data_IF_886123224292
#
_entry.id   IF_886123224292
#
_cell.length_a   1.000
_cell.length_b   1.000
_cell.length_c   1.000
_cell.angle_alpha   90.00
_cell.angle_beta   90.00
_cell.angle_gamma   90.00
#
_symmetry.space_group_name_H-M   'P 1'
#
loop_
_entity.id
_entity.type
_entity.pdbx_description
1 polymer ?
#
# COMPACT_ATOMS: atom_id res chain seq x y z
N UNK A 1 6.78 -16.75 -12.92
CA UNK A 1 5.72 -17.67 -12.86
C UNK A 1 4.51 -16.52 -13.41
N UNK A 2 4.33 -16.20 -14.39
CA UNK A 2 3.72 -15.05 -14.95
C UNK A 2 2.22 -15.31 -14.23
N UNK A 3 1.70 -14.13 -13.30
CA UNK A 3 0.57 -13.73 -12.88
C UNK A 3 -0.65 -13.79 -13.94
N UNK A 4 -1.38 -14.72 -13.67
CA UNK A 4 -2.72 -14.41 -14.93
C UNK A 4 -3.73 -13.23 -14.40
N UNK A 5 -4.12 -12.63 -15.58
CA UNK A 5 -5.16 -11.98 -15.22
C UNK A 5 -6.53 -12.54 -14.22
N UNK A 6 -6.97 -13.82 -14.33
CA UNK A 6 -7.71 -14.53 -13.33
C UNK A 6 -7.17 -14.24 -11.59
N UNK A 7 -5.91 -14.84 -11.52
CA UNK A 7 -5.29 -14.41 -10.30
C UNK A 7 -5.51 -13.22 -9.73
N UNK A 8 -5.37 -12.35 -10.35
CA UNK A 8 -5.64 -10.75 -9.80
C UNK A 8 -7.44 -10.32 -10.14
N UNK A 9 -8.21 -11.05 -10.61
CA UNK A 9 -9.78 -10.74 -10.35
C UNK A 9 -9.98 -11.98 -9.39
N UNK A 10 -9.40 -12.63 -9.25
CA UNK A 10 -9.91 -13.87 -8.05
C UNK A 10 -9.77 -12.70 -6.90
N UNK A 11 -8.15 -12.35 -6.58
CA UNK A 11 -8.45 -11.46 -5.21
C UNK A 11 -9.29 -10.37 -5.06
N UNK A 12 -9.27 -9.56 -6.11
CA UNK A 12 -10.81 -8.28 -6.20
C UNK A 12 -12.28 -9.27 -5.69
N UNK A 13 -12.38 -10.20 -6.73
CA UNK A 13 -13.93 -10.99 -6.27
C UNK A 13 -13.81 -11.07 -4.75
N UNK A 14 -13.08 -11.35 -3.69
CA UNK A 14 -13.26 -11.71 -2.65
C UNK A 14 -13.44 -10.08 -1.46
N UNK A 15 -13.48 -9.49 -2.37
CA UNK A 15 -14.01 -7.81 -1.80
C UNK A 15 -13.56 -7.67 -0.06
N UNK A 16 -12.21 -8.23 0.32
CA UNK A 16 -12.08 -8.21 1.68
C UNK A 16 -12.15 -6.98 2.23
N UNK A 17 -12.14 -5.62 1.30
CA UNK A 17 -12.46 -4.13 2.06
C UNK A 17 -13.95 -3.81 2.35
N UNK A 18 -14.79 -4.88 1.82
CA UNK A 18 -16.31 -5.05 2.82
C UNK A 18 -16.38 -6.17 3.34
N UNK A 19 -15.37 -6.52 3.58
CA UNK A 19 -15.59 -7.67 4.97
C UNK A 19 -15.26 -7.24 6.43
N UNK A 20 -15.51 -6.99 7.52
CA UNK A 20 -15.03 -6.75 8.51
C UNK A 20 -14.62 -7.53 9.41
N UNK A 21 -14.87 -8.57 9.15
CA UNK A 21 -13.84 -9.84 10.00
C UNK A 21 -12.30 -9.72 9.21
N UNK A 22 -11.96 -9.25 7.83
CA UNK A 22 -10.79 -9.28 7.60
C UNK A 22 -10.54 -8.03 7.66
N UNK A 23 -9.74 -7.76 8.62
CA UNK A 23 -8.53 -6.36 8.80
C UNK A 23 -7.42 -6.17 8.26
N UNK A 24 -6.65 -7.39 8.02
CA UNK A 24 -5.58 -7.37 7.75
C UNK A 24 -5.14 -8.79 6.98
N UNK A 25 -4.09 -9.32 5.72
CA UNK A 25 -4.01 -10.47 6.03
C UNK A 25 -2.09 -10.35 5.63
N UNK A 26 -1.64 -11.68 6.13
CA UNK A 26 0.10 -11.66 6.39
C UNK A 26 0.87 -10.38 6.83
N UNK A 27 0.07 -9.54 7.80
CA UNK A 27 0.48 -8.32 8.28
C UNK A 27 1.37 -9.43 9.38
N UNK A 28 2.73 -8.81 9.54
CA UNK A 28 3.30 -8.79 10.45
C UNK A 28 2.68 -8.46 12.27
N UNK A 29 3.08 -8.55 13.52
CA UNK A 29 2.48 -8.50 14.81
C UNK A 29 3.31 -6.82 14.47
N UNK A 30 2.19 -6.12 15.65
CA UNK A 30 2.90 -4.35 15.86
C UNK A 30 3.72 -4.47 16.60
N UNK A 31 4.82 -3.82 16.66
CA UNK A 31 5.93 -3.38 17.71
C UNK A 31 6.35 -2.00 17.96
N UNK A 32 6.97 -1.79 18.90
CA UNK A 32 7.99 -0.55 19.13
C UNK A 32 8.73 -0.07 17.70
N UNK A 33 9.24 1.18 17.58
CA UNK A 33 10.04 1.93 16.40
C UNK A 33 11.14 0.87 16.39
N UNK A 34 11.64 0.22 15.06
CA UNK A 34 12.74 -0.12 15.46
C UNK A 34 13.51 0.08 14.03
N UNK A 35 14.95 0.18 14.20
CA UNK A 35 15.81 0.98 12.99
C UNK A 35 16.99 -0.57 13.02
N UNK A 36 16.74 -1.58 13.91
CA UNK A 36 17.56 -2.56 13.53
C UNK A 36 19.48 -2.16 13.23
N UNK A 37 19.85 -1.39 14.51
CA UNK A 37 21.12 -1.00 14.33
C UNK A 37 22.03 -2.42 14.38
N UNK A 38 22.99 -2.17 13.87
CA UNK A 38 24.36 -3.15 14.09
C UNK A 38 25.37 -3.01 15.12
N UNK A 39 25.06 -1.83 15.72
CA UNK A 39 26.54 -0.52 16.58
C UNK A 39 25.46 -0.25 17.71
N UNK A 40 26.09 -0.33 18.85
CA UNK A 40 25.34 -0.01 20.10
C UNK A 40 25.48 1.80 20.04
N UNK A 41 26.84 1.95 19.51
CA UNK A 41 26.64 3.46 19.72
C UNK A 41 26.01 3.83 18.81
N UNK A 42 25.85 3.84 17.81
CA UNK A 42 24.78 3.72 16.96
C UNK A 42 23.25 4.47 17.29
N UNK A 43 23.06 2.53 18.26
CA UNK A 43 21.62 2.72 18.94
C UNK A 43 21.24 3.81 19.78
N UNK A 44 22.70 4.21 20.84
CA UNK A 44 22.47 4.63 22.04
C UNK A 44 22.14 6.56 21.43
N UNK A 45 23.29 6.62 20.14
CA UNK A 45 23.55 8.15 19.50
C UNK A 45 22.23 8.84 18.29
N UNK A 46 21.40 7.30 18.75
CA UNK A 46 20.22 7.50 17.18
C UNK A 46 20.70 7.81 15.83
N UNK A 47 21.65 7.48 15.81
CA UNK A 47 22.40 7.46 14.59
C UNK A 47 21.12 6.84 13.14
N UNK A 48 21.22 6.95 11.99
CA UNK A 48 20.60 6.51 10.87
C UNK A 48 21.66 5.13 10.69
N UNK A 49 20.58 4.25 11.09
CA UNK A 49 21.19 2.81 10.25
C UNK A 49 20.83 2.43 9.04
N UNK A 50 21.58 2.03 8.12
CA UNK A 50 22.09 1.10 7.30
C UNK A 50 21.10 -0.08 6.79
N UNK A 51 20.35 -0.56 8.20
CA UNK A 51 19.11 -1.61 7.90
C UNK A 51 17.71 -1.03 7.79
N UNK A 52 18.12 0.37 7.51
CA UNK A 52 16.67 1.09 7.28
C UNK A 52 16.40 1.72 5.92
N UNK A 53 15.78 1.59 5.38
CA UNK A 53 15.83 2.17 3.58
C UNK A 53 14.59 3.33 3.37
N UNK A 54 14.29 4.33 3.34
CA UNK A 54 13.12 5.06 3.12
C UNK A 54 12.79 4.97 2.01
N UNK A 55 12.11 5.11 1.75
CA UNK A 55 10.81 4.78 -0.14
C UNK A 55 10.44 5.97 -0.06
N UNK A 56 10.36 6.70 0.40
CA UNK A 56 9.47 7.91 0.06
C UNK A 56 10.20 9.00 -1.03
N UNK A 57 9.59 9.49 -1.80
CA UNK A 57 9.89 9.91 -2.92
C UNK A 57 8.89 10.16 -4.29
N UNK A 58 9.80 10.12 -5.37
CA UNK A 58 8.49 9.98 -6.65
C UNK A 58 8.07 8.49 -6.67
N UNK A 59 7.28 8.29 -7.14
CA UNK A 59 6.35 6.72 -7.47
C UNK A 59 5.25 7.26 -8.19
N UNK A 60 5.22 6.06 -9.25
CA UNK A 60 4.43 5.77 -10.20
C UNK A 60 2.72 6.06 -9.49
N UNK A 61 2.05 6.61 -10.44
CA UNK A 61 0.46 7.13 -9.82
C UNK A 61 -0.28 6.52 -10.81
N UNK A 62 -1.28 5.92 -10.40
CA UNK A 62 -2.67 5.81 -11.87
C UNK A 62 -3.83 5.89 -10.69
N UNK A 63 -4.70 6.77 -11.31
CA UNK A 63 -6.45 6.88 -10.85
C UNK A 63 -7.34 5.66 -11.27
N UNK A 64 -8.38 5.86 -10.70
CA UNK A 64 -9.51 4.40 -11.24
C UNK A 64 -10.29 5.03 -10.36
N UNK A 65 -11.70 5.26 -11.11
CA UNK A 65 -13.01 4.73 -10.29
C UNK A 65 -13.60 4.17 -9.41
N UNK A 66 -12.72 2.96 -9.84
CA UNK A 66 -13.38 1.91 -8.90
C UNK A 66 -12.46 0.50 -8.96
N UNK A 67 -11.61 -0.37 -8.32
CA UNK A 67 -10.86 -1.39 -8.11
C UNK A 67 -11.06 -2.02 -9.35
N UNK A 68 -12.22 -2.67 -9.57
CA UNK A 68 -12.07 -3.56 -10.75
C UNK A 68 -12.21 -2.91 -12.48
N UNK A 69 -11.51 -1.95 -12.57
CA UNK A 69 -11.11 -0.98 -13.45
C UNK A 69 -10.03 -1.24 -13.69
N UNK A 70 -9.16 -1.76 -13.09
CA UNK A 70 -7.47 -1.47 -12.82
C UNK A 70 -7.05 -3.06 -13.95
N UNK A 71 -6.65 -2.73 -14.95
CA UNK A 71 -6.24 -3.90 -15.36
C UNK A 71 -4.65 -4.60 -14.97
N UNK A 72 -4.91 -6.01 -15.37
CA UNK A 72 -3.71 -6.91 -14.14
C UNK A 72 -2.67 -6.73 -14.64
N UNK A 73 -2.76 -6.02 -16.06
CA UNK A 73 -1.17 -5.54 -16.72
C UNK A 73 -0.38 -4.94 -15.71
N UNK A 74 -0.79 -3.82 -15.17
CA UNK A 74 -0.29 -2.60 -13.95
C UNK A 74 0.57 -3.89 -12.68
N UNK A 75 0.06 -5.07 -12.18
CA UNK A 75 0.72 -5.94 -11.47
C UNK A 75 2.41 -6.09 -12.17
N UNK A 76 3.00 -5.92 -13.48
CA UNK A 76 3.43 -6.11 -14.00
C UNK A 76 4.37 -5.40 -14.22
N UNK A 77 3.95 -4.25 -14.84
CA UNK A 77 4.59 -2.72 -15.73
C UNK A 77 3.54 -1.55 -15.17
N UNK A 78 4.25 -0.40 -15.34
CA UNK A 78 3.59 1.11 -15.15
C UNK A 78 2.67 0.91 -16.29
N UNK A 79 1.66 1.57 -16.37
CA UNK A 79 0.84 1.39 -17.29
C UNK A 79 1.04 3.08 -18.42
N UNK A 80 0.75 2.98 -19.61
CA UNK A 80 1.32 4.50 -20.45
C UNK A 80 0.65 5.63 -20.12
N UNK A 81 -0.19 5.85 -18.70
CA UNK A 81 -0.78 7.34 -18.54
C UNK A 81 -0.08 7.21 -17.06
N UNK A 82 0.43 6.49 -16.63
CA UNK A 82 1.14 6.67 -15.29
C UNK A 82 1.76 7.72 -14.70
N UNK A 83 1.27 8.39 -14.20
CA UNK A 83 1.99 9.79 -13.92
C UNK A 83 3.04 9.68 -12.52
N UNK A 84 3.48 10.67 -12.14
CA UNK A 84 4.31 10.77 -10.94
C UNK A 84 3.51 11.26 -9.85
N UNK A 85 3.79 10.81 -8.75
CA UNK A 85 3.00 11.20 -7.12
C UNK A 85 4.47 11.50 -6.54
N UNK A 86 4.44 12.73 -5.25
CA UNK A 86 4.98 12.68 -4.31
C UNK A 86 4.48 11.59 -2.89
N UNK A 87 5.14 10.67 -2.76
CA UNK A 87 4.92 9.77 -1.20
C UNK A 87 5.69 10.05 -0.46
N UNK A 88 5.36 10.34 0.33
CA UNK A 88 3.85 10.65 0.74
C UNK A 88 2.85 11.74 0.44
N UNK A 89 1.62 11.31 0.05
CA UNK A 89 0.73 11.90 0.32
C UNK A 89 -0.61 11.86 -0.56
N UNK A 90 -1.62 12.74 0.07
CA UNK A 90 -3.26 12.62 -0.60
C UNK A 90 -3.36 12.57 -1.85
N UNK A 91 -3.87 11.85 -2.81
CA UNK A 91 -3.84 12.16 -3.75
C UNK A 91 -4.86 13.03 -4.61
N UNK A 92 -6.34 13.52 -3.79
CA UNK A 92 -7.05 14.90 -3.84
C UNK A 92 -6.28 16.01 -3.96
N UNK A 93 -5.40 16.04 -3.28
CA UNK A 93 -4.07 17.45 -3.13
C UNK A 93 -3.25 17.56 -4.52
N UNK A 94 -3.55 16.68 -5.36
CA UNK A 94 -3.20 16.46 -6.29
C UNK A 94 -3.73 16.70 -7.98
N UNK A 95 -5.54 16.59 -7.10
CA UNK A 95 -6.37 17.22 -8.37
C UNK A 95 -7.28 15.51 -8.73
N UNK A 96 -6.14 14.62 -8.86
CA UNK A 96 -7.32 13.11 -8.95
C UNK A 96 -8.52 13.29 -8.42
N UNK A 97 -9.00 13.54 -7.26
CA UNK A 97 -10.11 13.89 -6.90
C UNK A 97 -10.38 14.80 -5.71
N UNK A 98 -12.02 15.04 -5.27
CA UNK A 98 -12.43 16.13 -4.65
C UNK A 98 -12.26 15.65 -3.22
N UNK A 99 -11.37 15.89 -2.49
CA UNK A 99 -11.44 16.09 -0.31
C UNK A 99 -12.91 16.03 -0.01
N UNK A 100 -13.55 15.38 0.02
CA UNK A 100 -14.83 15.26 0.87
C UNK A 100 -14.51 15.57 2.50
N UNK A 101 -15.51 16.93 3.03
CA UNK A 101 -15.64 17.16 4.51
C UNK A 101 -17.04 17.04 4.87
N UNK A 102 -17.63 15.86 6.13
CA UNK A 102 -18.88 15.97 6.33
C UNK A 102 -18.90 16.25 7.69
N UNK A 103 -19.36 16.05 8.53
CA UNK A 103 -19.37 16.13 10.06
C UNK A 103 -19.90 15.11 10.75
N UNK A 104 -21.27 14.82 10.19
CA UNK A 104 -21.61 13.39 11.02
C UNK A 104 -22.26 12.49 9.94
N UNK A 105 -22.69 12.92 8.68
CA UNK A 105 -22.75 11.83 7.81
C UNK A 105 -21.82 11.21 7.34
N UNK A 106 -22.19 10.15 6.70
CA UNK A 106 -21.49 9.22 6.19
C UNK A 106 -20.93 9.69 4.73
N UNK A 107 -19.57 9.89 4.27
CA UNK A 107 -19.50 10.27 2.27
C UNK A 107 -20.01 9.59 1.84
N UNK A 108 -20.41 8.38 2.49
CA UNK A 108 -21.13 7.07 1.36
C UNK A 108 -22.75 7.08 2.20
N UNK A 109 -23.17 6.03 1.37
CA UNK A 109 -24.86 5.37 1.93
C UNK A 109 -24.30 4.37 2.39
N UNK A 110 -25.28 4.53 3.68
CA UNK A 110 -25.05 3.89 5.36
C UNK A 110 -25.62 2.39 5.29
N UNK A 111 -25.03 1.59 4.36
CA UNK A 111 -25.53 0.16 4.21
C UNK A 111 -24.25 -0.71 4.42
N UNK A 112 -23.77 -1.23 5.60
CA UNK A 112 -22.67 -1.59 6.01
C UNK A 112 -22.93 -3.71 6.00
N UNK A 113 -21.74 -3.96 5.70
CA UNK A 113 -20.62 -3.29 5.48
C UNK A 113 -20.11 -2.86 4.58
N UNK A 114 -20.89 -3.22 3.17
CA UNK A 114 -20.96 -2.58 1.65
C UNK A 114 -20.55 -1.03 1.56
N UNK A 115 -19.71 -1.11 0.58
CA UNK A 115 -19.39 0.07 -0.39
C UNK A 115 -19.84 0.57 -1.65
N UNK A 116 -20.10 1.81 -1.70
CA UNK A 116 -20.24 2.02 -3.55
C UNK A 116 -19.40 1.99 -4.14
N UNK A 117 -20.20 0.76 -5.07
CA UNK A 117 -19.03 0.13 -6.54
C UNK A 117 -18.36 1.06 -6.95
N UNK A 118 -18.80 2.49 -7.70
CA UNK A 118 -17.68 3.64 -7.30
C UNK A 118 -16.64 3.69 -6.49
N UNK A 119 -15.81 3.18 -6.18
CA UNK A 119 -14.30 3.58 -4.77
C UNK A 119 -13.59 3.78 -5.66
N UNK A 120 -13.25 4.98 -5.65
CA UNK A 120 -11.83 5.84 -6.00
C UNK A 120 -10.69 5.17 -5.43
N UNK A 121 -9.56 4.58 -6.38
CA UNK A 121 -8.86 3.70 -6.47
C UNK A 121 -7.44 4.60 -6.72
N UNK A 122 -6.64 4.38 -6.49
CA UNK A 122 -4.98 4.53 -6.18
C UNK A 122 -3.97 3.64 -6.67
N UNK A 123 -3.47 3.94 -7.54
CA UNK A 123 -2.34 2.53 -8.18
C UNK A 123 -1.18 3.42 -7.90
N UNK A 124 -0.58 3.17 -6.95
CA UNK A 124 0.98 3.43 -6.59
C UNK A 124 1.84 2.01 -6.87
N UNK A 125 3.04 2.78 -7.99
CA UNK A 125 3.73 1.54 -7.91
C UNK A 125 5.56 2.32 -8.09
N UNK A 126 6.67 1.79 -7.69
CA UNK A 126 7.63 1.73 -7.48
C UNK A 126 8.78 0.92 -7.34
N UNK A 127 9.67 1.20 -8.30
CA UNK A 127 10.92 0.39 -8.92
C UNK A 127 11.78 0.96 -7.73
N UNK A 128 12.37 0.08 -7.19
CA UNK A 128 13.70 0.32 -6.69
C UNK A 128 14.79 -1.25 -6.45
N UNK A 129 15.60 -0.78 -5.74
CA UNK A 129 16.75 -1.44 -5.29
C UNK A 129 16.72 -1.44 -3.92
N UNK A 130 17.04 -3.13 -3.75
CA UNK A 130 17.41 -3.52 -2.25
C UNK A 130 19.08 -3.68 -1.94
N UNK A 131 19.69 -3.73 -0.91
CA UNK A 131 20.82 -4.32 -1.04
C UNK A 131 21.07 -5.85 -1.31
N UNK A 132 21.83 -6.58 -2.07
CA UNK A 132 22.06 -7.90 -2.52
C UNK A 132 22.57 -8.28 -0.80
N UNK A 133 22.83 -7.62 0.39
CA UNK A 133 23.27 -8.58 1.70
C UNK A 133 21.51 -8.73 2.49
N UNK A 134 20.94 -7.94 1.83
CA UNK A 134 19.34 -8.28 2.62
C UNK A 134 18.57 -9.09 1.83
N UNK A 135 19.09 -9.52 0.93
CA UNK A 135 18.26 -11.11 0.58
C UNK A 135 19.46 -12.25 0.97
N UNK A 136 20.43 -12.49 1.05
CA UNK A 136 21.62 -13.52 1.80
C UNK A 136 21.26 -13.92 3.15
N UNK A 137 21.05 -12.95 4.10
CA UNK A 137 20.73 -13.11 5.46
C UNK A 137 19.88 -12.43 5.96
N UNK A 138 19.12 -12.87 7.06
CA UNK A 138 17.81 -12.04 7.21
C UNK A 138 16.61 -12.32 7.10
N UNK A 139 15.93 -10.82 7.45
CA UNK A 139 14.23 -10.38 7.24
C UNK A 139 14.37 -9.40 6.75
N UNK A 140 14.20 -9.39 5.34
CA UNK A 140 13.40 -7.77 4.80
C UNK A 140 12.09 -7.61 4.84
N UNK A 141 11.08 -6.42 5.44
CA UNK A 141 10.55 -6.18 5.70
C UNK A 141 9.89 -4.93 4.64
N UNK A 142 8.94 -4.45 4.26
CA UNK A 142 7.89 -3.19 4.28
C UNK A 142 7.09 -2.45 4.93
N UNK A 143 7.62 -1.16 5.50
CA UNK A 143 6.56 -0.33 6.49
C UNK A 143 6.11 0.67 5.89
N UNK A 144 4.55 0.48 5.88
CA UNK A 144 3.58 1.69 5.59
C UNK A 144 3.00 2.48 6.80
N UNK A 145 3.83 3.42 7.16
CA UNK A 145 3.46 4.34 8.48
C UNK A 145 1.67 4.99 8.45
N UNK A 146 1.11 4.80 6.93
CA UNK A 146 -0.28 5.02 6.75
C UNK A 146 -0.75 4.87 5.82
N UNK A 147 -1.29 4.27 5.45
CA UNK A 147 -2.30 4.02 4.27
C UNK A 147 -4.02 4.22 4.59
N UNK A 148 -4.82 4.82 3.66
CA UNK A 148 -6.18 5.86 3.67
C UNK A 148 -7.07 4.73 2.57
N UNK A 149 -8.43 3.70 2.90
CA UNK A 149 -8.30 3.66 3.79
C UNK A 149 -8.24 2.21 4.17
N UNK A 150 -7.80 1.37 2.97
CA UNK A 150 -7.31 -0.18 2.88
C UNK A 150 -6.61 -0.28 1.52
N UNK A 151 -5.72 -1.06 1.69
CA UNK A 151 -4.78 -1.73 0.24
C UNK A 151 -4.45 -2.61 0.06
N UNK A 152 -4.25 -3.33 -0.53
CA UNK A 152 -3.75 -4.79 -1.26
C UNK A 152 -2.07 -4.40 -1.97
N UNK A 153 -1.21 -5.31 -1.45
CA UNK A 153 -0.10 -5.27 -1.67
C UNK A 153 0.63 -6.17 -2.71
N UNK A 154 1.31 -5.96 -3.76
CA UNK A 154 2.09 -6.72 -4.91
C UNK A 154 3.82 -6.46 -4.47
N UNK A 155 4.27 -7.23 -4.94
CA UNK A 155 5.86 -7.10 -5.25
C UNK A 155 6.17 -8.20 -5.92
N UNK A 156 7.05 -7.26 -6.81
CA UNK A 156 7.16 -8.15 -8.38
C UNK A 156 5.98 -9.05 -8.85
N UNK A 157 5.14 -8.29 -8.68
CA UNK A 157 3.63 -8.86 -9.60
C UNK A 157 2.76 -10.17 -8.46
N UNK A 158 3.49 -10.24 -7.45
CA UNK A 158 3.19 -11.63 -6.48
C UNK A 158 2.44 -10.66 -5.10
N UNK A 159 1.39 -11.52 -5.02
CA UNK A 159 0.28 -10.64 -4.03
C UNK A 159 1.15 -11.28 -2.49
N UNK A 160 0.96 -9.89 -1.87
CA UNK A 160 1.77 -10.14 -0.52
C UNK A 160 1.07 -10.52 0.47
N UNK A 161 -0.36 -9.38 0.55
CA UNK A 161 -0.95 -9.15 1.76
C UNK A 161 -1.95 -7.66 1.61
N UNK A 162 -3.18 -7.24 2.27
CA UNK A 162 -3.93 -6.63 2.85
C UNK A 162 -3.85 -5.97 4.02
N UNK A 163 -4.12 -4.72 4.12
CA UNK A 163 -4.82 -4.11 4.97
C UNK A 163 -6.12 -3.49 5.08
N UNK A 164 -6.77 -3.53 6.07
CA UNK A 164 -8.14 -2.41 6.23
C UNK A 164 -7.93 -1.98 6.94
N UNK A 165 -8.74 -0.41 7.18
CA UNK A 165 -8.96 0.38 8.51
C UNK A 165 -8.12 1.36 8.45
N UNK A 166 -7.43 2.76 8.70
CA UNK A 166 -6.63 3.23 9.57
C UNK A 166 -5.91 2.95 10.73
N UNK A 167 -4.83 1.82 10.20
CA UNK A 167 -4.15 1.83 11.60
C UNK A 167 -2.76 1.97 11.15
N UNK A 168 -1.97 2.76 11.90
CA UNK A 168 -0.44 2.67 11.81
C UNK A 168 0.15 1.41 11.72
N UNK A 169 0.36 1.02 10.24
CA UNK A 169 1.24 -0.39 10.38
C UNK A 169 2.77 -0.40 10.73
N UNK A 170 2.96 -0.49 12.29
CA UNK A 170 4.36 -0.63 12.54
C UNK A 170 4.46 -1.90 13.58
#
# INVERSE_FOLDING_TARGET
MTLSQAAFSDILSRRDWENPVVTSLHRLDAHPPFASWRDEVAARDDSPSASLQSLNGEWGFRYFTQPEAVPASWLLQDLPDTTTLPVPANWQMHGFDAPIYTNVQYPIPVNPPLVPTENPTGCYSLTFSADAAWLHNGQTRIIFDGVNSAFHLWCNGHWIGLLSGQSSAR
#
